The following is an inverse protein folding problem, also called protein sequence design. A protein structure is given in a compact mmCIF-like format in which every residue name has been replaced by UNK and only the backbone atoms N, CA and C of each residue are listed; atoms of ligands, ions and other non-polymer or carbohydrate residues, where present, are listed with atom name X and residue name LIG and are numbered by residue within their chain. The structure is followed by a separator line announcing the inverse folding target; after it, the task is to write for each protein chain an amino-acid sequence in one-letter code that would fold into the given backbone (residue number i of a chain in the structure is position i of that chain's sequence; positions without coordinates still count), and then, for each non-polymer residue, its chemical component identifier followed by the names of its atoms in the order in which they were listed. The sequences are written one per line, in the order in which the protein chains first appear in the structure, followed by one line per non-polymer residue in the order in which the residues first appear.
data_IF_515716901215
#
_entry.id   IF_515716901215
#
_cell.length_a   1.000
_cell.length_b   1.000
_cell.length_c   1.000
_cell.angle_alpha   90.00
_cell.angle_beta   90.00
_cell.angle_gamma   90.00
#
_symmetry.space_group_name_H-M   'P 1'
#
loop_
_entity.id
_entity.type
_entity.pdbx_description
1 polymer ?
#
# COMPACT_ATOMS: atom_id res chain seq x y z
N UNK A 1 -6.47 -19.99 -4.47
CA UNK A 1 -7.52 -18.62 -4.90
C UNK A 1 -7.35 -17.41 -5.13
N UNK A 2 -6.92 -17.05 -6.19
CA UNK A 2 -6.34 -15.46 -6.60
C UNK A 2 -6.66 -14.32 -5.68
N UNK A 3 -6.53 -13.92 -4.86
CA UNK A 3 -6.98 -13.12 -4.22
C UNK A 3 -7.75 -11.75 -4.76
N UNK A 4 -8.93 -11.14 -5.05
CA UNK A 4 -9.41 -9.87 -5.46
C UNK A 4 -8.71 -8.35 -5.13
N UNK A 5 -7.61 -8.40 -4.86
CA UNK A 5 -6.97 -7.19 -4.23
C UNK A 5 -6.17 -6.29 -5.09
N UNK A 6 -5.89 -6.77 -6.26
CA UNK A 6 -4.51 -7.02 -7.92
C UNK A 6 -5.46 -5.36 -8.46
N UNK A 7 -7.11 -6.29 -8.84
CA UNK A 7 -7.17 -5.12 -10.45
C UNK A 7 -7.60 -3.98 -10.67
N UNK A 8 -7.18 -3.56 -9.02
CA UNK A 8 -7.73 -2.10 -8.81
C UNK A 8 -6.35 -0.91 -8.72
N UNK A 9 -5.61 -1.17 -9.64
CA UNK A 9 -4.27 -0.48 -10.09
C UNK A 9 -3.94 0.40 -10.84
N UNK A 10 -5.02 -0.33 -11.78
CA UNK A 10 -4.73 0.12 -13.30
C UNK A 10 -4.60 2.05 -13.41
N UNK A 11 -3.85 2.54 -14.43
CA UNK A 11 -3.53 3.63 -14.31
C UNK A 11 -4.57 4.49 -14.88
N UNK A 12 -5.98 4.31 -14.62
CA UNK A 12 -6.97 5.55 -15.01
C UNK A 12 -7.70 6.31 -13.33
N UNK A 13 -6.64 7.06 -12.59
CA UNK A 13 -7.43 7.49 -11.63
C UNK A 13 -6.07 8.85 -11.75
N UNK A 14 -6.92 10.00 -12.17
CA UNK A 14 -6.16 11.22 -12.40
C UNK A 14 -5.91 11.72 -11.65
N UNK A 15 -5.16 11.44 -10.24
CA UNK A 15 -5.26 12.23 -9.19
C UNK A 15 -3.67 10.96 -8.82
N UNK A 16 -3.35 10.48 -9.27
CA UNK A 16 -2.29 9.58 -8.75
C UNK A 16 -0.34 9.61 -9.58
N UNK A 17 -0.67 10.49 -10.20
CA UNK A 17 0.90 11.08 -10.82
C UNK A 17 1.99 10.82 -9.80
N UNK A 18 1.73 11.36 -8.34
CA UNK A 18 3.28 12.05 -7.93
C UNK A 18 3.26 10.29 -7.40
N UNK A 19 2.65 9.83 -6.82
CA UNK A 19 3.23 8.06 -6.28
C UNK A 19 3.85 7.66 -6.99
N UNK A 20 3.04 7.47 -8.43
CA UNK A 20 3.86 6.32 -9.51
C UNK A 20 4.93 6.62 -9.84
N UNK A 21 5.08 8.33 -10.08
CA UNK A 21 6.50 8.87 -10.27
C UNK A 21 7.37 8.42 -9.30
N UNK A 22 7.13 8.15 -7.97
CA UNK A 22 7.96 8.10 -7.37
C UNK A 22 8.17 6.44 -6.82
N UNK A 23 7.14 5.84 -6.98
CA UNK A 23 7.34 4.49 -7.47
C UNK A 23 8.41 3.85 -8.23
N UNK A 24 8.18 4.36 -9.51
CA UNK A 24 8.93 4.21 -10.89
C UNK A 24 10.49 4.61 -10.28
N UNK A 25 10.49 5.93 -9.94
CA UNK A 25 12.13 6.26 -9.63
C UNK A 25 12.86 5.29 -8.47
N UNK A 26 12.17 4.21 -7.85
CA UNK A 26 12.58 3.34 -7.12
C UNK A 26 12.45 2.11 -7.41
N UNK A 27 11.98 1.85 -8.78
CA UNK A 27 12.43 0.82 -9.18
C UNK A 27 11.23 -0.09 -9.47
N UNK A 28 10.08 0.43 -9.10
CA UNK A 28 8.94 -0.42 -9.45
C UNK A 28 8.14 -0.01 -10.89
N UNK A 29 7.54 -1.16 -11.17
CA UNK A 29 6.83 -0.62 -12.66
C UNK A 29 5.62 -1.22 -12.44
N UNK A 30 4.38 -0.49 -12.73
CA UNK A 30 2.93 -1.10 -12.76
C UNK A 30 2.72 -2.45 -13.18
N UNK A 31 3.69 -2.67 -14.31
CA UNK A 31 3.51 -3.98 -15.38
C UNK A 31 3.65 -5.42 -13.82
N UNK A 32 4.62 -5.02 -12.93
CA UNK A 32 5.53 -5.45 -11.71
C UNK A 32 4.51 -5.34 -10.32
N UNK A 33 3.21 -4.68 -10.40
CA UNK A 33 2.40 -4.68 -9.25
C UNK A 33 2.67 -5.35 -7.97
N UNK A 34 2.98 -6.88 -8.55
CA UNK A 34 2.91 -8.05 -7.53
C UNK A 34 4.78 -8.24 -6.62
N UNK A 35 5.76 -7.13 -7.30
CA UNK A 35 6.68 -6.74 -6.69
C UNK A 35 6.46 -5.85 -5.29
N UNK A 36 5.73 -4.78 -5.50
CA UNK A 36 5.13 -3.98 -4.77
C UNK A 36 4.35 -4.59 -3.59
N UNK A 37 3.53 -5.29 -3.89
CA UNK A 37 2.52 -6.18 -3.11
C UNK A 37 3.46 -6.87 -2.24
N UNK A 38 4.47 -7.86 -2.86
CA UNK A 38 5.43 -8.66 -1.76
C UNK A 38 6.19 -7.91 -1.02
N UNK A 39 6.53 -6.62 -1.22
CA UNK A 39 7.67 -5.75 -0.27
C UNK A 39 6.69 -5.17 0.74
N UNK A 40 5.46 -4.86 0.65
CA UNK A 40 4.70 -4.36 1.45
C UNK A 40 4.16 -5.52 2.26
N UNK A 41 4.09 -6.76 1.83
CA UNK A 41 3.52 -7.74 3.09
C UNK A 41 4.77 -7.92 3.79
N UNK A 42 5.83 -8.28 3.36
CA UNK A 42 7.28 -8.38 3.73
C UNK A 42 7.80 -7.53 5.26
N UNK A 43 7.70 -6.05 4.63
CA UNK A 43 8.34 -5.09 5.28
C UNK A 43 7.43 -4.08 5.86
N UNK A 44 6.14 -4.05 5.49
CA UNK A 44 5.14 -2.65 5.77
C UNK A 44 4.07 -3.20 6.82
N UNK A 45 4.07 -4.18 6.48
CA UNK A 45 2.24 -5.12 7.09
C UNK A 45 2.73 -5.84 8.54
N UNK A 46 4.44 -6.42 8.54
CA UNK A 46 4.58 -6.67 9.74
C UNK A 46 5.41 -6.02 10.77
N UNK A 47 5.25 -4.28 10.50
CA UNK A 47 5.50 -3.04 11.72
C UNK A 47 4.32 -2.64 12.06
N UNK A 48 4.13 -2.19 13.47
CA UNK A 48 3.62 -1.42 14.78
C UNK A 48 2.84 -0.71 13.38
N UNK A 49 1.26 -1.16 14.04
CA UNK A 49 0.14 0.37 13.21
C UNK A 49 0.97 1.56 14.07
N UNK A 50 1.16 2.85 13.52
CA UNK A 50 1.15 4.22 13.62
C UNK A 50 0.29 4.86 14.41
N UNK A 51 -1.18 4.21 13.69
CA UNK A 51 -2.43 4.73 13.91
C UNK A 51 -3.47 3.81 13.96
N UNK A 52 -4.56 3.60 15.00
CA UNK A 52 -5.88 2.51 14.45
C UNK A 52 -7.30 3.40 15.00
N UNK A 53 -7.88 4.19 14.16
CA UNK A 53 -9.27 4.80 14.44
C UNK A 53 -10.41 3.86 13.98
N UNK A 54 -11.29 3.76 14.60
CA UNK A 54 -12.54 2.91 14.26
C UNK A 54 -13.05 4.42 13.32
N UNK A 55 -14.12 4.14 12.25
CA UNK A 55 -14.65 4.65 11.02
C UNK A 55 -16.27 4.19 11.07
N UNK A 56 -17.26 5.28 10.43
CA UNK A 56 -18.58 4.48 9.94
C UNK A 56 -18.44 2.98 9.11
N UNK A 57 -17.20 2.83 8.34
CA UNK A 57 -17.14 2.34 7.42
C UNK A 57 -16.58 0.65 7.93
N UNK A 58 -15.61 0.73 9.24
CA UNK A 58 -15.02 -0.17 9.95
C UNK A 58 -13.43 0.22 10.62
N UNK A 59 -12.98 -0.86 10.41
CA UNK A 59 -11.51 -0.44 11.55
C UNK A 59 -10.38 0.30 10.41
N UNK A 60 -9.75 1.58 10.49
CA UNK A 60 -9.04 2.09 9.95
C UNK A 60 -7.83 2.01 10.86
N UNK A 61 -6.54 1.43 9.68
CA UNK A 61 -5.01 1.50 10.56
C UNK A 61 -4.24 2.05 9.63
N UNK A 62 -3.54 2.89 9.97
CA UNK A 62 -2.19 4.04 9.27
C UNK A 62 -0.77 2.72 9.63
N UNK A 63 0.02 2.58 8.59
CA UNK A 63 1.26 1.66 8.83
C UNK A 63 2.56 3.00 8.59
N UNK A 64 3.42 3.78 9.13
CA UNK A 64 4.59 3.92 8.46
C UNK A 64 5.90 2.86 8.80
N UNK A 65 6.59 2.74 7.63
CA UNK A 65 7.70 1.74 7.25
C UNK A 65 8.32 2.31 6.25
N UNK A 66 9.75 2.26 5.98
CA UNK A 66 10.49 1.52 4.99
C UNK A 66 10.53 0.66 4.31
N UNK A 67 10.17 0.76 2.82
CA UNK A 67 10.20 -0.17 2.05
C UNK A 67 11.39 -0.35 1.36
N UNK A 68 12.12 -2.16 1.68
CA UNK A 68 13.08 -2.29 0.58
C UNK A 68 13.07 -2.04 -0.72
N UNK A 69 13.47 -0.71 -1.22
CA UNK A 69 12.81 -0.92 -2.55
C UNK A 69 13.73 -1.66 -3.85
N UNK A 70 13.04 -1.54 -5.42
CA UNK A 70 13.89 -2.35 -5.96
C UNK A 70 15.08 -2.10 -6.61
N UNK A 71 15.53 -0.90 -6.22
CA UNK A 71 16.36 0.39 -6.67
C UNK A 71 17.64 0.43 -5.59
N UNK A 72 17.31 -0.58 -3.98
CA UNK A 72 18.44 -0.74 -2.96
C UNK A 72 18.53 0.37 -2.19
N UNK A 73 17.40 1.16 -2.65
CA UNK A 73 17.37 2.51 -1.71
C UNK A 73 15.78 2.39 -0.88
N UNK A 74 16.14 2.67 0.64
CA UNK A 74 14.81 2.26 1.17
C UNK A 74 14.14 3.69 0.95
N UNK A 75 12.52 3.54 1.15
CA UNK A 75 11.73 4.34 0.87
C UNK A 75 10.85 4.52 2.07
N UNK A 76 11.00 5.43 2.91
CA UNK A 76 9.68 5.64 3.73
C UNK A 76 8.14 5.59 3.29
N UNK A 77 7.30 4.79 3.51
CA UNK A 77 5.91 4.84 2.74
C UNK A 77 4.59 5.06 4.10
N UNK A 78 3.98 5.80 3.75
CA UNK A 78 3.00 5.46 4.85
C UNK A 78 1.59 4.75 3.91
N UNK A 79 0.94 3.63 4.36
CA UNK A 79 -0.21 2.85 3.96
C UNK A 79 -1.56 3.02 5.01
N UNK A 80 -2.23 3.57 4.38
CA UNK A 80 -3.83 3.59 4.95
C UNK A 80 -4.42 2.02 4.73
N UNK A 81 -4.90 1.61 5.88
CA UNK A 81 -5.63 0.11 5.26
C UNK A 81 -7.45 0.31 5.61
N UNK A 82 -8.80 -0.48 5.63
CA UNK A 82 -9.46 -0.76 6.26
C UNK A 82 -9.84 -1.78 6.07
N UNK A 83 -10.42 -2.52 7.17
CA UNK A 83 -10.86 -3.16 7.80
C UNK A 83 -12.26 -3.29 7.85
N UNK A 84 -13.30 -3.92 6.63
CA UNK A 84 -14.69 -2.80 6.91
C UNK A 84 -15.47 -3.99 7.57
N UNK A 85 -16.38 -3.46 8.41
CA UNK A 85 -16.98 -4.01 9.68
C UNK A 85 -17.65 -5.88 8.84
N UNK A 86 -18.14 -5.72 7.82
CA UNK A 86 -18.79 -7.32 7.36
C UNK A 86 -17.70 -7.61 6.94
N UNK A 87 -16.40 -7.85 6.98
CA UNK A 87 -14.63 -8.04 6.53
C UNK A 87 -13.87 -8.30 7.29
N UNK A 88 -13.28 -9.29 7.10
CA UNK A 88 -11.81 -9.63 8.21
C UNK A 88 -11.03 -9.25 7.18
N UNK A 89 -11.09 -9.02 5.71
CA UNK A 89 -9.99 -9.05 5.03
C UNK A 89 -9.36 -7.38 4.75
N UNK A 90 -8.51 -6.83 5.21
CA UNK A 90 -7.80 -5.52 4.76
C UNK A 90 -7.72 -4.95 4.03
N UNK A 91 -8.53 -3.61 3.37
CA UNK A 91 -8.21 -3.28 1.89
C UNK A 91 -7.47 -2.02 2.46
N UNK A 92 -6.29 -2.16 1.36
CA UNK A 92 -5.39 -1.29 0.77
C UNK A 92 -6.42 0.17 0.40
N UNK A 93 -6.23 1.78 0.96
CA UNK A 93 -7.10 2.41 0.82
C UNK A 93 -6.15 3.14 -0.28
N UNK A 94 -5.13 3.48 0.55
CA UNK A 94 -4.28 4.52 -0.33
C UNK A 94 -2.71 4.26 0.29
N UNK A 95 -1.27 4.37 -1.07
CA UNK A 95 -0.12 4.25 0.07
C UNK A 95 0.65 5.50 -1.03
N UNK A 96 1.49 5.99 0.27
CA UNK A 96 1.86 7.57 -0.44
C UNK A 96 3.32 7.69 0.49
N UNK A 97 4.53 8.46 -0.26
CA UNK A 97 5.71 7.98 1.17
C UNK A 97 5.63 9.06 1.86
N UNK A 98 5.89 9.48 2.79
CA UNK A 98 6.05 9.98 4.31
C UNK A 98 6.68 11.43 4.01
#
# INVERSE_FOLDING_TARGET
MPLLWVRRWLPAHHRGGSKATLLLQFGYAPTEWQRLAGDLRRDHLTRTIDLMRTTPYGMRYEIRAALQTPSGRPLVMRSIWQIDSESTSPRLITLYPD
#
